data_IF_782600194934
#
_entry.id   IF_782600194934
#
_cell.length_a   1.000
_cell.length_b   1.000
_cell.length_c   1.000
_cell.angle_alpha   90.00
_cell.angle_beta   90.00
_cell.angle_gamma   90.00
#
_symmetry.space_group_name_H-M   'P 1'
#
loop_
_entity.id
_entity.type
_entity.pdbx_description
1 polymer ?
#
# COMPACT_ATOMS: atom_id res chain seq x y z
N UNK A 1 -4.08 -3.45 12.35
CA UNK A 1 -2.13 -2.72 12.46
C UNK A 1 -2.00 -1.50 12.12
N UNK A 2 -1.38 -0.60 12.24
CA UNK A 2 -0.40 0.67 11.47
C UNK A 2 -0.27 0.60 10.18
N UNK A 3 -0.53 1.08 9.19
CA UNK A 3 -0.34 1.13 7.62
C UNK A 3 1.28 0.90 7.70
N UNK A 4 2.37 1.89 8.18
CA UNK A 4 3.86 2.01 7.90
C UNK A 4 4.06 0.78 8.50
N UNK A 5 3.15 0.32 9.47
CA UNK A 5 4.22 -1.38 10.30
C UNK A 5 3.51 -2.44 9.42
N UNK A 6 2.57 -2.16 8.53
CA UNK A 6 2.22 -3.18 7.98
C UNK A 6 2.73 -3.37 6.88
N UNK A 7 2.96 -2.48 5.82
CA UNK A 7 3.72 -2.16 4.72
C UNK A 7 5.26 -2.81 4.77
N UNK A 8 5.97 -2.10 6.02
CA UNK A 8 7.12 -2.66 6.98
C UNK A 8 7.40 -4.11 6.66
N UNK A 9 6.63 -4.94 7.15
CA UNK A 9 6.05 -6.09 7.77
C UNK A 9 5.98 -6.90 6.51
N UNK A 10 5.78 -6.60 5.75
CA UNK A 10 5.60 -7.46 4.55
C UNK A 10 6.40 -6.70 3.47
N UNK A 11 7.47 -6.01 3.20
CA UNK A 11 8.78 -5.31 2.55
C UNK A 11 8.08 -5.14 1.74
N UNK A 12 6.68 -4.46 1.46
CA UNK A 12 6.43 -3.70 0.09
C UNK A 12 7.09 -2.63 0.14
N UNK A 13 7.51 -2.04 1.65
CA UNK A 13 8.40 -0.62 1.32
C UNK A 13 9.74 -0.81 2.50
N UNK A 14 10.83 -0.15 2.14
CA UNK A 14 12.24 -0.14 2.90
C UNK A 14 11.96 0.72 3.94
N UNK A 15 11.21 1.19 4.28
CA UNK A 15 11.43 2.43 5.29
C UNK A 15 10.03 2.71 5.74
N UNK A 16 9.50 3.36 7.29
CA UNK A 16 8.34 3.71 7.37
C UNK A 16 8.15 4.76 6.80
N UNK A 17 9.03 6.15 7.37
CA UNK A 17 9.08 7.28 6.62
C UNK A 17 8.57 7.34 5.07
N UNK A 18 8.99 6.54 4.26
CA UNK A 18 8.34 6.40 2.98
C UNK A 18 6.59 6.14 2.80
N UNK A 19 6.38 5.00 3.85
CA UNK A 19 4.66 5.20 3.65
C UNK A 19 4.00 6.42 4.30
N UNK A 20 4.86 6.90 5.05
CA UNK A 20 4.33 7.95 5.63
C UNK A 20 4.11 9.30 4.37
N UNK A 21 4.61 9.61 3.77
CA UNK A 21 5.08 10.57 2.59
C UNK A 21 3.86 9.83 1.67
N UNK A 22 3.93 8.27 0.51
CA UNK A 22 3.28 8.31 -0.07
C UNK A 22 1.44 8.24 0.63
N UNK A 23 1.39 7.94 1.78
CA UNK A 23 -0.17 8.14 2.64
C UNK A 23 -0.20 10.03 2.24
N UNK A 24 0.42 10.60 2.73
CA UNK A 24 0.69 12.33 2.65
C UNK A 24 0.24 12.97 1.35
N UNK A 25 0.98 12.20 0.37
CA UNK A 25 0.56 12.61 -0.77
C UNK A 25 -0.56 12.09 -2.10
N UNK A 26 -1.56 11.32 -1.16
CA UNK A 26 -2.34 10.54 -1.84
C UNK A 26 -2.14 9.23 -2.66
N UNK A 27 -1.03 8.67 -2.55
CA UNK A 27 -0.50 7.63 -3.32
C UNK A 27 -0.72 5.97 -2.75
N UNK A 28 -1.17 6.53 -1.50
CA UNK A 28 -2.07 4.88 -0.92
C UNK A 28 -3.54 5.32 -0.79
N UNK A 29 -4.37 4.40 -1.34
CA UNK A 29 -5.31 4.57 -1.29
C UNK A 29 -6.59 3.16 -0.90
N UNK A 30 -7.52 2.86 -0.60
CA UNK A 30 -8.42 2.10 0.19
C UNK A 30 -9.61 2.24 -1.19
N UNK A 31 -9.98 1.13 -1.60
CA UNK A 31 -11.25 1.07 -2.64
C UNK A 31 -11.22 3.09 -3.17
N UNK A 32 -10.62 3.27 -3.59
CA UNK A 32 -9.98 4.78 -4.33
C UNK A 32 -10.73 5.69 -3.37
N UNK A 33 -10.46 5.66 -1.94
CA UNK A 33 -10.49 6.58 -0.90
C UNK A 33 -8.88 7.05 -0.42
N UNK A 34 -8.57 8.34 -0.33
CA UNK A 34 -6.86 8.00 0.23
C UNK A 34 -6.98 7.74 1.88
N UNK A 35 -5.91 7.08 1.90
CA UNK A 35 -5.97 6.60 3.22
C UNK A 35 -4.76 7.76 4.25
N UNK A 36 -5.20 8.17 5.53
CA UNK A 36 -4.21 8.78 6.64
C UNK A 36 -2.99 7.96 6.83
N UNK A 37 -2.02 8.81 6.93
CA UNK A 37 -0.69 7.88 7.65
C UNK A 37 -1.10 7.17 8.77
N UNK A 38 -2.01 7.53 9.61
CA UNK A 38 -2.33 6.74 10.87
C UNK A 38 -3.18 5.70 10.72
N UNK A 39 -3.54 5.43 9.91
CA UNK A 39 -5.17 4.80 9.27
C UNK A 39 -4.24 3.23 9.49
N UNK A 40 -5.26 2.70 10.67
CA UNK A 40 -5.09 0.95 10.82
C UNK A 40 -5.72 0.11 9.83
N UNK A 41 -4.81 -0.75 9.32
CA UNK A 41 -4.49 -1.44 7.98
C UNK A 41 -6.16 -2.92 8.81
N UNK A 42 -7.59 -2.84 8.22
CA UNK A 42 -7.57 -4.16 8.86
C UNK A 42 -8.21 -5.33 7.87
N UNK A 43 -8.64 -6.52 8.54
CA UNK A 43 -8.54 -7.76 7.16
C UNK A 43 -10.17 -7.39 6.30
N UNK A 44 -9.80 -7.66 4.98
CA UNK A 44 -10.86 -7.57 3.94
C UNK A 44 -10.39 -6.12 3.52
N UNK A 45 -9.41 -5.36 3.88
CA UNK A 45 -8.85 -4.19 3.50
C UNK A 45 -8.60 -3.97 1.39
N UNK A 46 -8.81 -3.77 0.50
CA UNK A 46 -8.50 -3.85 -0.65
C UNK A 46 -6.88 -2.17 -0.60
N UNK A 47 -6.19 -2.61 -0.96
CA UNK A 47 -5.18 -0.97 -0.70
C UNK A 47 -4.63 -1.28 -1.78
N UNK A 48 -4.47 0.20 -2.65
CA UNK A 48 -4.00 0.08 -3.88
C UNK A 48 -2.45 1.59 -3.36
N UNK A 49 -1.63 1.25 -3.82
CA UNK A 49 -0.21 1.86 -3.27
C UNK A 49 0.64 2.15 -4.79
N UNK A 50 0.90 3.74 -5.13
CA UNK A 50 1.83 3.85 -5.93
C UNK A 50 2.91 4.25 -5.61
N UNK A 51 3.81 3.36 -5.30
CA UNK A 51 5.45 3.32 -5.31
C UNK A 51 6.33 3.89 -6.48
N UNK A 52 6.65 5.00 -6.27
CA UNK A 52 7.69 5.46 -8.20
C UNK A 52 6.56 5.10 -9.13
N UNK A 53 7.53 4.26 -9.89
CA UNK A 53 6.76 3.71 -11.27
C UNK A 53 6.00 2.39 -10.94
N UNK A 54 5.91 1.60 -9.67
CA UNK A 54 4.97 1.03 -9.80
C UNK A 54 3.95 0.73 -8.52
N UNK A 55 2.56 0.30 -9.45
CA UNK A 55 1.32 0.55 -8.44
C UNK A 55 1.20 -0.92 -8.05
N UNK A 56 0.92 -1.35 -6.91
CA UNK A 56 0.84 -2.07 -6.39
C UNK A 56 -0.60 -2.77 -5.78
N UNK A 57 -1.37 -3.22 -6.23
CA UNK A 57 -2.94 -3.62 -5.19
C UNK A 57 -3.07 -4.73 -4.81
N UNK A 58 -3.44 -4.71 -3.62
CA UNK A 58 -3.31 -6.11 -3.02
C UNK A 58 -4.79 -5.98 -1.63
N UNK A 59 -5.01 -7.33 -1.13
CA UNK A 59 -6.09 -7.56 -0.14
C UNK A 59 -5.19 -7.71 0.69
N UNK A 60 -5.99 -7.53 1.69
CA UNK A 60 -5.72 -8.10 3.27
C UNK A 60 -6.49 -9.01 3.84
N UNK A 61 -5.97 -10.14 3.81
CA UNK A 61 -6.22 -11.79 3.94
C UNK A 61 -6.62 -12.00 5.68
N UNK A 62 -7.01 -12.81 6.49
CA UNK A 62 -7.05 -13.29 7.40
C UNK A 62 -5.25 -13.29 8.12
N UNK A 63 -5.55 -13.67 8.95
CA UNK A 63 -3.46 -13.35 9.85
C UNK A 63 -2.86 -12.52 9.35
N UNK A 64 -3.21 -11.54 8.47
CA UNK A 64 -2.69 -10.07 8.09
C UNK A 64 -1.88 -10.86 6.93
N UNK A 65 -2.03 -11.53 6.35
CA UNK A 65 -1.65 -12.32 4.46
C UNK A 65 -1.79 -11.13 3.99
N UNK A 66 -1.08 -11.15 2.43
CA UNK A 66 -1.21 -10.21 1.54
C UNK A 66 -1.73 -11.12 0.40
N UNK A 67 -2.78 -11.12 -0.13
CA UNK A 67 -2.67 -11.24 -1.43
C UNK A 67 -2.53 -10.19 -2.87
N UNK A 68 -1.66 -10.58 -3.50
CA UNK A 68 -1.12 -9.41 -4.17
C UNK A 68 -2.21 -9.91 -5.57
N UNK A 69 -3.49 -8.43 -5.73
CA UNK A 69 -4.36 -8.60 -6.68
C UNK A 69 -3.28 -8.32 -7.88
N UNK A 70 -2.90 -6.74 -8.16
CA UNK A 70 -2.31 -6.52 -9.68
C UNK A 70 -0.34 -5.68 -9.29
N UNK A 71 0.17 -5.93 -9.74
CA UNK A 71 1.65 -5.09 -10.19
C UNK A 71 1.60 -4.49 -11.45
N UNK A 72 1.99 -3.28 -11.74
CA UNK A 72 1.69 -2.38 -12.74
C UNK A 72 2.88 -1.57 -12.32
N UNK A 73 3.83 -1.81 -13.82
CA UNK A 73 4.97 -1.58 -13.85
C UNK A 73 4.71 -0.23 -14.76
N UNK A 74 4.37 1.19 -14.06
CA UNK A 74 4.36 2.02 -15.48
C UNK A 74 5.33 2.98 -16.15
N UNK A 75 6.25 1.99 -15.96
CA UNK A 75 7.93 2.42 -17.01
C UNK A 75 7.70 1.71 -18.15
N UNK A 76 6.33 1.12 -19.06
CA UNK A 76 6.05 1.56 -20.34
C UNK A 76 5.51 2.22 -21.18
N UNK A 77 6.69 3.19 -21.69
CA UNK A 77 6.72 4.06 -22.95
C UNK A 77 7.05 5.06 -22.99
N UNK A 78 8.76 4.24 -23.13
CA UNK A 78 9.75 4.99 -24.41
C UNK A 78 9.11 4.32 -25.74
#
# INVERSE_FOLDING_TARGET
MRLDKFLKTHRIIKRRTIANELAKSGKIQKNGKNLKPSYEVKIGDTIDILLYNKKIIFKVLEDYKIELLQEINVNKNT
#
